data_IF_421571829513
#
_entry.id   IF_421571829513
#
_cell.length_a   1.000
_cell.length_b   1.000
_cell.length_c   1.000
_cell.angle_alpha   90.00
_cell.angle_beta   90.00
_cell.angle_gamma   90.00
#
_symmetry.space_group_name_H-M   'P 1'
#
loop_
_entity.id
_entity.type
_entity.pdbx_description
1 polymer ?
#
# COMPACT_ATOMS: atom_id res chain seq x y z
N UNK A 1 25.57 67.88 41.96
CA UNK A 1 24.85 68.33 42.92
C UNK A 1 23.08 66.92 42.72
N UNK A 2 23.15 66.21 43.73
CA UNK A 2 21.91 65.29 44.16
C UNK A 2 21.57 64.44 43.19
N UNK A 3 22.08 63.14 43.67
CA UNK A 3 21.60 62.08 42.88
C UNK A 3 19.94 61.26 43.27
N UNK A 4 18.84 60.86 42.72
CA UNK A 4 17.76 60.77 43.16
C UNK A 4 17.20 59.55 42.93
N UNK A 5 18.01 58.15 43.18
CA UNK A 5 17.63 56.62 43.39
C UNK A 5 16.40 56.36 43.43
N UNK A 6 15.55 55.82 42.75
CA UNK A 6 14.39 55.31 42.97
C UNK A 6 14.32 53.88 42.80
N UNK A 7 13.99 52.88 43.61
CA UNK A 7 14.23 51.30 43.73
C UNK A 7 13.06 50.81 43.01
N UNK A 8 12.75 49.77 42.44
CA UNK A 8 11.82 49.31 41.56
C UNK A 8 11.16 48.49 42.78
N UNK A 9 9.60 48.00 43.03
CA UNK A 9 9.63 46.72 43.51
C UNK A 9 9.03 45.98 42.66
N UNK A 10 8.22 44.55 43.52
CA UNK A 10 8.30 43.08 42.83
C UNK A 10 7.20 43.52 42.09
N UNK A 11 7.38 42.68 40.57
CA UNK A 11 6.27 42.39 40.17
C UNK A 11 6.06 40.68 40.50
N UNK A 12 4.84 40.61 41.87
CA UNK A 12 4.29 39.36 41.79
C UNK A 12 2.91 39.40 42.41
N UNK A 13 2.10 38.76 41.18
CA UNK A 13 1.07 38.64 41.35
C UNK A 13 0.20 39.28 40.27
N UNK A 14 -0.28 38.83 38.91
CA UNK A 14 -1.46 38.97 38.23
C UNK A 14 -1.48 37.98 36.84
N UNK A 15 -1.40 36.75 37.65
CA UNK A 15 -1.86 35.38 36.27
C UNK A 15 -2.38 34.24 36.83
N UNK A 16 -3.35 34.50 37.38
CA UNK A 16 -4.64 33.70 37.41
C UNK A 16 -6.02 34.73 36.87
N UNK A 17 -6.58 34.75 35.72
CA UNK A 17 -7.99 35.49 35.17
C UNK A 17 -7.86 35.53 33.94
N UNK A 18 -7.69 34.13 32.99
CA UNK A 18 -7.79 34.62 31.29
C UNK A 18 -7.87 33.20 31.08
N UNK A 19 -8.64 32.11 31.81
CA UNK A 19 -8.19 30.70 31.30
C UNK A 19 -10.02 30.62 31.49
N UNK A 20 -11.10 31.05 31.42
CA UNK A 20 -12.23 30.63 30.93
C UNK A 20 -13.30 31.90 29.76
N UNK A 21 -12.51 31.85 28.77
CA UNK A 21 -13.78 32.32 27.50
C UNK A 21 -13.17 31.70 26.31
N UNK A 22 -13.54 30.65 26.16
CA UNK A 22 -13.00 29.82 24.82
C UNK A 22 -13.90 28.59 24.68
N UNK A 23 -14.81 28.22 25.54
CA UNK A 23 -15.78 27.32 25.00
C UNK A 23 -16.99 28.06 24.42
N UNK A 24 -16.26 28.10 23.06
CA UNK A 24 -17.34 28.04 22.03
C UNK A 24 -18.16 26.86 22.14
N UNK A 25 -19.72 27.08 21.60
CA UNK A 25 -20.77 26.04 21.58
C UNK A 25 -19.78 24.98 20.67
N UNK A 26 -19.34 23.30 21.66
CA UNK A 26 -19.47 22.08 20.92
C UNK A 26 -20.08 22.25 19.58
N UNK A 27 -19.73 22.32 18.46
CA UNK A 27 -20.68 22.32 17.18
C UNK A 27 -21.49 20.98 17.50
N UNK A 28 -22.60 20.68 17.54
CA UNK A 28 -23.18 19.33 17.53
C UNK A 28 -22.82 18.31 16.87
N UNK A 29 -22.03 17.20 16.81
CA UNK A 29 -21.24 16.32 16.37
C UNK A 29 -22.28 15.88 15.63
N UNK A 30 -21.81 15.94 14.26
CA UNK A 30 -22.57 15.51 12.91
C UNK A 30 -22.71 14.17 13.44
N UNK A 31 -23.98 13.04 13.47
CA UNK A 31 -24.05 11.74 13.96
C UNK A 31 -23.36 11.14 12.56
N UNK A 32 -22.39 10.41 13.22
CA UNK A 32 -21.28 9.52 12.11
C UNK A 32 -22.88 8.78 11.49
N UNK A 33 -23.07 8.68 10.45
CA UNK A 33 -24.03 7.02 10.09
C UNK A 33 -23.89 5.66 10.01
N UNK A 34 -24.57 5.11 10.72
CA UNK A 34 -24.11 3.37 10.90
C UNK A 34 -22.57 3.01 9.93
N UNK A 35 -22.05 2.39 11.30
CA UNK A 35 -20.76 2.29 10.58
C UNK A 35 -21.45 0.87 8.96
N UNK A 36 -20.42 0.95 7.97
CA UNK A 36 -20.15 0.16 7.27
C UNK A 36 -20.25 -1.71 7.72
N UNK A 37 -21.54 -2.12 7.98
CA UNK A 37 -21.08 -3.93 8.02
C UNK A 37 -20.77 -4.46 7.01
N UNK A 38 -19.58 -4.88 6.45
CA UNK A 38 -19.52 -6.21 6.03
C UNK A 38 -19.69 -7.74 6.27
N UNK A 39 -20.69 -8.64 5.80
CA UNK A 39 -21.54 -9.62 6.22
C UNK A 39 -21.52 -10.42 5.19
N UNK A 40 -21.18 -12.01 5.91
CA UNK A 40 -21.81 -12.89 4.78
C UNK A 40 -23.08 -13.16 4.55
N UNK A 41 -23.69 -12.93 2.81
CA UNK A 41 -24.67 -12.61 2.32
C UNK A 41 -25.81 -13.93 2.63
N UNK A 42 -25.34 -15.24 2.69
CA UNK A 42 -26.15 -15.86 2.75
C UNK A 42 -26.32 -16.60 4.02
N UNK A 43 -27.55 -16.61 4.74
CA UNK A 43 -27.89 -16.32 6.14
C UNK A 43 -27.44 -17.43 6.93
N UNK A 44 -27.24 -18.50 6.53
CA UNK A 44 -26.18 -19.58 7.60
C UNK A 44 -25.03 -20.33 6.89
N UNK A 45 -24.23 -19.25 5.77
CA UNK A 45 -23.40 -19.87 5.73
C UNK A 45 -22.13 -19.12 6.79
N UNK A 46 -21.16 -20.48 6.85
CA UNK A 46 -19.71 -19.83 8.01
C UNK A 46 -18.70 -19.35 7.64
N UNK A 47 -18.70 -19.43 6.10
CA UNK A 47 -17.58 -18.79 5.06
C UNK A 47 -18.27 -18.53 3.99
N UNK A 48 -17.34 -17.33 3.24
CA UNK A 48 -17.45 -17.25 1.62
C UNK A 48 -16.07 -17.33 0.73
N UNK A 49 -16.13 -17.38 -0.25
CA UNK A 49 -14.71 -17.81 -1.23
C UNK A 49 -14.63 -16.95 -1.95
N UNK A 50 -13.65 -16.43 -2.22
CA UNK A 50 -13.71 -14.99 -3.53
C UNK A 50 -12.41 -15.36 -4.20
N UNK A 51 -11.75 -15.48 -5.08
CA UNK A 51 -11.05 -15.11 -6.02
C UNK A 51 -10.88 -13.98 -6.07
N UNK A 52 -9.44 -13.71 -6.19
CA UNK A 52 -8.87 -12.55 -6.48
C UNK A 52 -7.49 -12.44 -7.13
N UNK A 53 -7.42 -11.36 -8.14
CA UNK A 53 -6.18 -10.83 -9.15
C UNK A 53 -4.74 -10.73 -8.62
N UNK A 54 -3.96 -10.90 -8.19
CA UNK A 54 -2.45 -10.62 -7.95
C UNK A 54 -1.96 -10.20 -8.57
N UNK A 55 -1.37 -8.75 -8.85
CA UNK A 55 -1.35 -8.29 -9.64
C UNK A 55 -0.01 -6.79 -8.77
N UNK A 56 1.51 -7.19 -9.21
CA UNK A 56 2.68 -6.38 -8.60
C UNK A 56 2.33 -6.38 -6.95
N UNK A 57 1.92 -7.33 -6.67
CA UNK A 57 1.78 -7.78 -4.86
C UNK A 57 0.72 -6.88 -4.67
N UNK A 58 0.05 -7.13 -5.33
CA UNK A 58 -1.55 -6.08 -4.61
C UNK A 58 -2.72 -7.36 -4.79
N UNK A 59 -3.90 -6.55 -4.34
CA UNK A 59 -4.73 -7.48 -4.33
C UNK A 59 -6.17 -7.12 -4.97
N UNK A 60 -6.00 -7.40 -5.87
CA UNK A 60 -7.45 -7.15 -6.65
C UNK A 60 -8.56 -7.92 -6.81
N UNK A 61 -9.64 -7.40 -6.34
CA UNK A 61 -10.95 -8.27 -6.04
C UNK A 61 -12.07 -7.03 -7.00
N UNK A 62 -13.25 -8.35 -7.91
CA UNK A 62 -14.02 -7.60 -8.52
C UNK A 62 -15.10 -7.19 -7.48
N UNK A 63 -15.78 -6.11 -7.48
CA UNK A 63 -17.13 -6.07 -6.93
C UNK A 63 -18.14 -5.41 -7.61
N UNK A 64 -19.66 -4.96 -7.30
CA UNK A 64 -20.56 -4.98 -7.92
C UNK A 64 -20.81 -3.69 -6.82
N UNK A 65 -21.08 -2.53 -7.23
CA UNK A 65 -21.71 -1.06 -6.54
C UNK A 65 -22.67 -1.13 -7.13
N UNK A 66 -23.77 -0.82 -6.14
CA UNK A 66 -24.97 -0.38 -6.11
C UNK A 66 -25.81 -1.80 -7.23
N UNK A 67 -25.13 -3.00 -7.39
CA UNK A 67 -26.12 -3.69 -8.20
C UNK A 67 -25.21 -4.26 -9.70
N UNK A 68 -24.05 -3.12 -10.32
CA UNK A 68 -23.91 -2.95 -11.25
C UNK A 68 -22.62 -3.08 -11.47
N UNK A 69 -21.58 -3.48 -12.51
CA UNK A 69 -20.03 -3.50 -12.62
C UNK A 69 -19.83 -5.02 -13.23
N UNK A 70 -19.20 -5.98 -12.91
CA UNK A 70 -17.55 -6.03 -12.20
C UNK A 70 -17.01 -4.82 -11.90
N UNK A 71 -16.61 -4.12 -10.79
CA UNK A 71 -15.65 -3.25 -10.88
C UNK A 71 -13.94 -3.60 -10.53
N UNK A 72 -13.14 -3.25 -10.40
CA UNK A 72 -11.87 -3.97 -10.06
C UNK A 72 -11.46 -3.10 -8.83
N UNK A 73 -11.45 -3.35 -7.35
CA UNK A 73 -10.94 -2.59 -6.42
C UNK A 73 -9.57 -3.01 -6.13
N UNK A 74 -8.31 -2.49 -5.57
CA UNK A 74 -7.90 -3.38 -4.25
C UNK A 74 -7.91 -3.41 -3.19
N UNK A 75 -7.70 -4.10 -2.79
CA UNK A 75 -7.95 -4.75 -1.15
C UNK A 75 -7.02 -3.58 0.00
N UNK A 76 -6.84 -2.88 0.61
CA UNK A 76 -6.11 -2.26 1.36
C UNK A 76 -6.50 -2.13 3.10
N UNK A 77 -5.58 -2.91 3.75
CA UNK A 77 -5.65 -2.56 5.07
C UNK A 77 -5.57 -1.42 5.59
N UNK A 78 -4.19 -0.59 5.15
CA UNK A 78 -3.62 0.79 5.02
C UNK A 78 -4.37 1.63 5.04
N UNK A 79 -5.73 1.62 4.59
CA UNK A 79 -6.63 2.37 4.18
C UNK A 79 -7.69 2.70 5.27
N UNK A 80 -8.01 3.85 6.12
CA UNK A 80 -8.84 3.68 6.86
C UNK A 80 -10.61 3.86 5.95
N UNK A 81 -10.30 4.62 4.79
CA UNK A 81 -12.32 4.79 3.94
C UNK A 81 -11.64 4.19 2.68
N UNK A 82 -12.71 3.45 2.62
CA UNK A 82 -12.63 3.06 0.64
C UNK A 82 -13.03 4.20 0.21
N UNK A 83 -12.18 4.40 -1.06
CA UNK A 83 -12.12 5.50 -2.57
C UNK A 83 -12.59 4.63 -3.17
N UNK A 84 -12.81 5.78 -4.29
CA UNK A 84 -13.19 5.43 -5.72
C UNK A 84 -11.97 6.52 -6.44
N UNK A 85 -10.86 6.04 -7.10
CA UNK A 85 -10.20 6.69 -7.95
C UNK A 85 -10.38 6.78 -9.37
N UNK A 86 -11.49 6.38 -9.94
CA UNK A 86 -11.98 6.73 -11.43
C UNK A 86 -13.48 7.64 -11.37
N UNK A 87 -13.43 9.06 -11.21
CA UNK A 87 -14.61 9.64 -11.71
C UNK A 87 -15.72 8.87 -12.51
N UNK A 88 -15.42 8.54 -13.32
CA UNK A 88 -16.14 7.89 -14.32
C UNK A 88 -17.33 6.60 -14.05
N UNK A 89 -16.54 6.14 -12.59
CA UNK A 89 -17.73 5.06 -12.02
C UNK A 89 -19.20 5.93 -11.41
N UNK A 90 -18.45 6.98 -10.78
CA UNK A 90 -19.47 8.01 -10.30
C UNK A 90 -20.32 8.06 -11.11
N UNK A 91 -19.99 9.14 -12.04
CA UNK A 91 -20.65 9.56 -13.57
C UNK A 91 -21.77 8.27 -13.89
N UNK A 92 -21.32 7.01 -14.07
CA UNK A 92 -22.38 6.28 -14.19
C UNK A 92 -23.35 5.44 -13.42
N UNK A 93 -22.52 5.32 -12.11
CA UNK A 93 -23.59 4.75 -11.43
C UNK A 93 -24.49 5.82 -10.84
N UNK A 94 -24.13 7.28 -10.88
CA UNK A 94 -24.86 8.37 -10.63
C UNK A 94 -24.78 8.35 -9.31
N UNK A 95 -23.78 8.37 -8.50
CA UNK A 95 -23.39 8.54 -6.81
C UNK A 95 -23.79 9.70 -6.66
N UNK A 96 -24.75 9.87 -5.67
CA UNK A 96 -25.16 11.41 -4.97
C UNK A 96 -23.48 11.75 -3.90
N UNK A 97 -22.55 12.89 -4.54
CA UNK A 97 -21.72 13.31 -3.61
C UNK A 97 -22.43 14.31 -2.49
N UNK A 98 -21.67 14.65 -1.46
CA UNK A 98 -21.84 15.62 -0.63
C UNK A 98 -20.41 16.33 -0.42
N UNK A 99 -20.05 16.12 0.80
CA UNK A 99 -19.13 17.21 1.39
C UNK A 99 -17.77 17.40 0.69
N UNK A 100 -17.17 18.32 0.14
CA UNK A 100 -15.68 18.33 -0.33
C UNK A 100 -14.65 18.27 0.73
N UNK A 101 -13.50 16.81 0.62
CA UNK A 101 -12.31 16.91 1.16
C UNK A 101 -10.92 17.22 0.18
N UNK A 102 -9.59 17.41 1.20
CA UNK A 102 -8.98 17.21 0.42
C UNK A 102 -7.91 15.84 1.38
N UNK A 103 -7.35 14.77 0.77
CA UNK A 103 -7.34 13.91 0.82
C UNK A 103 -5.31 14.06 0.47
N UNK A 104 -4.79 13.70 1.85
CA UNK A 104 -3.90 13.13 1.58
C UNK A 104 -3.31 11.84 2.06
N UNK A 105 -2.28 11.65 1.44
CA UNK A 105 -1.34 10.45 1.38
C UNK A 105 0.09 10.32 1.51
N UNK A 106 0.95 9.45 0.94
CA UNK A 106 2.29 9.46 0.78
C UNK A 106 2.63 9.64 -0.69
N UNK A 107 3.65 10.66 -1.19
CA UNK A 107 3.95 11.14 -2.12
C UNK A 107 4.24 12.54 -2.13
N UNK A 108 5.24 12.94 -3.32
CA UNK A 108 5.34 14.45 -3.51
C UNK A 108 4.62 15.23 -3.66
N UNK A 109 3.49 15.16 -4.18
CA UNK A 109 2.47 15.92 -4.74
C UNK A 109 1.71 16.83 -3.29
N UNK A 110 0.66 17.37 -3.90
CA UNK A 110 -0.14 18.37 -3.00
C UNK A 110 -1.10 17.28 -2.49
N UNK A 111 -2.01 17.52 -2.24
CA UNK A 111 -3.49 16.77 -1.67
C UNK A 111 -4.49 16.88 -2.59
N UNK A 112 -5.06 15.54 -2.67
CA UNK A 112 -6.30 15.26 -3.92
C UNK A 112 -7.25 15.92 -3.32
N UNK A 113 -8.16 16.47 -4.45
CA UNK A 113 -9.67 16.78 -3.89
C UNK A 113 -10.16 15.33 -3.96
N UNK A 114 -11.35 15.51 -3.19
CA UNK A 114 -12.32 14.10 -3.07
C UNK A 114 -13.51 14.87 -2.95
N UNK A 115 -14.92 13.79 -3.03
CA UNK A 115 -16.16 14.05 -2.48
C UNK A 115 -16.27 13.11 -1.62
N UNK A 116 -17.43 13.04 -0.66
CA UNK A 116 -17.79 11.89 -0.16
C UNK A 116 -18.90 11.78 -0.68
N UNK A 117 -19.02 10.05 -0.87
CA UNK A 117 -20.37 9.42 -1.27
C UNK A 117 -20.81 8.39 0.14
N UNK A 118 -22.18 9.05 0.34
CA UNK A 118 -22.14 8.99 1.91
C UNK A 118 -22.70 7.04 2.06
N UNK A 119 -22.88 6.50 0.82
CA UNK A 119 -23.26 5.01 1.34
C UNK A 119 -23.89 4.56 -0.03
N UNK A 120 -22.79 3.14 -0.59
CA UNK A 120 -23.16 2.68 -1.80
C UNK A 120 -23.42 1.34 -0.96
N UNK A 121 -23.85 0.78 -2.04
CA UNK A 121 -23.97 -0.63 -1.59
C UNK A 121 -22.62 -1.82 -1.98
N UNK A 122 -22.24 -2.34 -1.58
CA UNK A 122 -21.03 -3.24 -2.15
C UNK A 122 -21.09 -4.67 -2.07
N UNK A 123 -21.17 -5.62 -3.10
CA UNK A 123 -21.00 -6.99 -3.09
C UNK A 123 -19.69 -7.50 -3.90
N UNK A 124 -19.25 -8.44 -2.90
CA UNK A 124 -18.07 -9.27 -3.69
C UNK A 124 -18.38 -10.31 -4.21
N UNK A 125 -17.77 -11.41 -5.46
CA UNK A 125 -18.69 -12.41 -5.86
C UNK A 125 -18.28 -13.38 -4.49
N UNK A 126 -19.37 -14.68 -4.54
CA UNK A 126 -19.35 -15.95 -3.36
C UNK A 126 -19.86 -15.42 -2.20
N UNK A 127 -20.36 -14.07 -1.77
CA UNK A 127 -21.65 -13.79 -1.04
C UNK A 127 -20.79 -13.22 0.59
N UNK A 128 -20.31 -12.24 -0.08
CA UNK A 128 -20.09 -11.55 1.03
C UNK A 128 -20.23 -9.55 0.49
N UNK A 129 -20.68 -8.80 0.96
CA UNK A 129 -21.20 -7.60 0.87
C UNK A 129 -21.92 -6.59 2.41
N UNK A 130 -21.72 -5.36 1.99
CA UNK A 130 -22.47 -4.86 2.60
C UNK A 130 -23.63 -3.64 2.15
N UNK A 131 -24.46 -3.32 2.62
CA UNK A 131 -25.23 -2.34 2.31
C UNK A 131 -25.29 -0.98 1.81
N UNK A 132 -24.36 -0.16 2.83
CA UNK A 132 -23.92 1.06 2.92
C UNK A 132 -22.38 1.58 2.84
N UNK A 133 -21.62 1.53 2.22
CA UNK A 133 -20.17 1.15 2.37
C UNK A 133 -19.97 3.45 1.94
N UNK A 134 -19.60 4.09 3.17
CA UNK A 134 -19.13 5.70 2.55
C UNK A 134 -17.87 5.02 1.94
N UNK A 135 -18.09 6.14 0.70
CA UNK A 135 -16.75 5.89 -0.23
C UNK A 135 -16.22 8.03 0.01
N UNK A 136 -14.87 8.17 -0.59
CA UNK A 136 -14.04 9.27 -0.74
C UNK A 136 -14.06 9.01 -2.28
N UNK A 137 -14.29 9.65 -3.07
CA UNK A 137 -14.77 10.09 -4.75
C UNK A 137 -12.90 11.22 -5.02
N UNK A 138 -12.35 10.35 -5.65
CA UNK A 138 -11.43 11.36 -6.27
C UNK A 138 -12.09 12.23 -7.41
N UNK A 139 -11.90 13.77 -7.58
CA UNK A 139 -12.27 14.68 -8.42
C UNK A 139 -11.28 14.46 -9.83
N UNK A 140 -10.70 13.61 -10.20
CA UNK A 140 -9.77 13.42 -11.30
C UNK A 140 -8.83 12.06 -10.98
N UNK A 141 -8.71 10.99 -11.91
CA UNK A 141 -8.39 9.91 -11.92
C UNK A 141 -6.49 10.40 -12.08
N UNK A 142 -6.41 11.51 -11.42
CA UNK A 142 -4.38 11.53 -11.32
C UNK A 142 -3.33 10.60 -11.09
N UNK A 143 -4.13 9.29 -10.22
CA UNK A 143 -2.90 7.74 -9.62
C UNK A 143 -2.97 7.14 -10.76
N UNK A 144 -3.53 7.01 -11.74
CA UNK A 144 -3.57 6.37 -12.97
C UNK A 144 -2.99 4.39 -12.11
N UNK A 145 -4.01 4.71 -11.16
CA UNK A 145 -3.01 3.05 -10.42
C UNK A 145 -3.63 2.07 -11.69
N UNK A 146 -4.36 1.99 -12.42
CA UNK A 146 -4.61 0.87 -13.65
C UNK A 146 -3.26 0.54 -14.74
N UNK A 147 -2.67 1.94 -15.06
CA UNK A 147 -1.72 1.70 -15.98
C UNK A 147 -0.14 1.43 -15.01
N UNK A 148 -0.14 1.58 -13.60
CA UNK A 148 0.55 1.04 -12.73
C UNK A 148 0.53 -0.42 -12.66
N UNK A 149 -0.94 -0.94 -11.98
CA UNK A 149 -1.09 -1.97 -12.20
C UNK A 149 -1.35 -3.00 -12.78
N UNK A 150 -0.96 -2.45 -14.38
CA UNK A 150 -1.55 -3.17 -15.50
C UNK A 150 -2.82 -4.06 -15.33
N UNK A 151 -4.21 -3.32 -15.16
CA UNK A 151 -5.12 -3.30 -15.54
C UNK A 151 -6.32 -2.39 -14.79
N UNK A 152 -7.69 -2.57 -15.59
CA UNK A 152 -8.13 -1.60 -14.99
C UNK A 152 -8.62 -1.69 -13.71
N UNK A 153 -8.33 -0.54 -12.97
CA UNK A 153 -8.57 -0.16 -11.34
C UNK A 153 -9.68 1.09 -10.69
N UNK A 154 -10.53 0.50 -10.47
CA UNK A 154 -11.57 1.86 -10.17
C UNK A 154 -11.87 2.48 -8.49
N UNK A 155 -11.15 1.76 -7.60
CA UNK A 155 -10.95 2.58 -6.75
C UNK A 155 -9.77 1.09 -5.50
N UNK A 156 -10.20 1.89 -4.02
CA UNK A 156 -9.73 0.82 -3.43
C UNK A 156 -10.57 0.54 -1.96
N UNK A 157 -10.75 -0.48 -1.51
CA UNK A 157 -11.80 -0.56 -0.26
C UNK A 157 -10.85 -1.14 1.09
N UNK A 158 -11.23 -0.39 1.74
CA UNK A 158 -10.56 0.09 3.09
C UNK A 158 -10.51 -0.98 4.07
N UNK A 159 -10.11 -0.99 5.17
CA UNK A 159 -10.24 -1.56 6.80
C UNK A 159 -11.51 -1.85 6.81
N UNK A 160 -12.48 -1.15 6.23
CA UNK A 160 -13.96 -1.64 6.85
C UNK A 160 -14.42 -2.99 6.54
N UNK A 161 -13.62 -3.59 5.65
CA UNK A 161 -14.19 -5.35 5.01
C UNK A 161 -13.62 -6.20 6.12
N UNK A 162 -12.45 -5.57 6.93
CA UNK A 162 -11.88 -6.36 7.81
C UNK A 162 -12.67 -6.59 9.27
N UNK A 163 -13.11 -5.36 9.77
CA UNK A 163 -13.86 -4.89 10.72
C UNK A 163 -15.01 -6.26 11.62
N UNK A 164 -15.43 -6.06 10.62
CA UNK A 164 -16.47 -7.44 11.00
C UNK A 164 -16.83 -8.63 9.92
N UNK A 165 -15.29 -9.03 9.60
CA UNK A 165 -15.20 -10.55 9.11
C UNK A 165 -13.69 -11.23 9.48
N UNK A 166 -13.37 -12.39 9.71
CA UNK A 166 -11.74 -12.97 9.39
C UNK A 166 -11.88 -12.94 8.34
N UNK A 167 -10.39 -12.72 7.74
CA UNK A 167 -10.40 -12.74 6.05
C UNK A 167 -8.41 -13.39 5.87
N UNK A 168 -9.10 -14.40 5.41
CA UNK A 168 -7.86 -15.69 4.90
C UNK A 168 -7.51 -15.20 3.42
N UNK A 169 -6.10 -14.74 3.82
CA UNK A 169 -5.44 -14.59 1.74
C UNK A 169 -4.78 -15.71 1.62
N UNK A 170 -4.26 -16.08 0.57
CA UNK A 170 -3.93 -17.54 -0.28
C UNK A 170 -3.35 -17.05 -1.31
N UNK A 171 -2.40 -16.01 -0.73
CA UNK A 171 -1.75 -15.69 -2.36
C UNK A 171 -1.40 -16.71 -3.26
N UNK A 172 -1.35 -18.01 -3.13
CA UNK A 172 -0.45 -18.89 -4.23
C UNK A 172 -1.97 -19.58 -4.90
N UNK A 173 -2.94 -20.07 -4.29
CA UNK A 173 -4.21 -19.54 -4.95
C UNK A 173 -5.02 -18.78 -5.32
N UNK A 174 -4.63 -17.71 -5.56
CA UNK A 174 -5.29 -16.52 -5.34
C UNK A 174 -6.68 -16.37 -5.01
N UNK A 175 -6.96 -16.57 -3.45
CA UNK A 175 -8.42 -17.22 -2.82
C UNK A 175 -8.37 -16.54 -1.60
N UNK A 176 -9.09 -15.51 -1.46
CA UNK A 176 -9.81 -15.12 -0.15
C UNK A 176 -11.22 -16.07 0.32
N UNK A 177 -10.59 -16.03 1.18
CA UNK A 177 -11.71 -16.86 2.43
C UNK A 177 -12.72 -15.95 3.84
N UNK A 178 -13.32 -15.64 3.66
CA UNK A 178 -14.15 -14.85 4.55
C UNK A 178 -15.14 -15.10 5.56
N UNK A 179 -14.93 -15.47 7.21
CA UNK A 179 -15.74 -16.22 7.81
C UNK A 179 -16.92 -15.47 8.64
N UNK A 180 -17.67 -16.09 9.24
CA UNK A 180 -18.38 -15.44 10.02
C UNK A 180 -17.41 -15.04 11.90
N UNK A 181 -17.25 -14.26 12.32
CA UNK A 181 -16.26 -14.48 13.42
C UNK A 181 -16.93 -14.90 14.59
N UNK A 182 -18.56 -15.11 14.77
CA UNK A 182 -18.80 -15.69 15.92
C UNK A 182 -18.81 -16.77 15.63
N UNK A 183 -18.65 -17.88 14.55
CA UNK A 183 -18.44 -18.65 14.40
C UNK A 183 -16.76 -19.31 13.78
N UNK A 184 -16.56 -18.15 13.51
CA UNK A 184 -14.91 -18.71 13.39
C UNK A 184 -14.02 -19.34 14.47
N UNK A 185 -13.51 -20.62 14.46
CA UNK A 185 -12.27 -21.27 15.24
C UNK A 185 -10.90 -21.54 13.80
N UNK A 186 -10.34 -19.86 14.72
CA UNK A 186 -8.78 -19.97 14.54
C UNK A 186 -8.19 -21.18 13.91
N UNK A 187 -7.12 -21.72 13.36
CA UNK A 187 -6.62 -23.05 13.30
C UNK A 187 -5.68 -23.11 13.86
N UNK A 188 -5.40 -24.88 14.60
CA UNK A 188 -4.18 -25.10 15.38
C UNK A 188 -3.25 -25.99 15.01
N UNK A 189 -2.29 -25.99 15.70
CA UNK A 189 -1.34 -26.51 14.90
C UNK A 189 0.20 -25.63 14.73
N UNK A 190 1.49 -26.26 14.67
CA UNK A 190 2.59 -25.93 15.30
C UNK A 190 2.98 -25.01 14.05
N UNK A 191 2.58 -25.08 12.78
CA UNK A 191 2.65 -24.34 11.90
C UNK A 191 2.06 -23.09 11.66
N UNK A 192 1.39 -22.45 12.64
CA UNK A 192 1.15 -21.46 12.73
C UNK A 192 1.43 -20.68 13.86
N UNK A 193 1.60 -19.21 13.68
CA UNK A 193 2.14 -18.37 14.64
C UNK A 193 1.00 -16.97 14.93
N UNK A 194 0.75 -16.43 16.14
CA UNK A 194 -0.12 -15.72 16.44
C UNK A 194 0.66 -14.75 16.60
N UNK A 195 0.12 -13.19 16.09
CA UNK A 195 1.03 -12.60 16.41
C UNK A 195 -0.48 -11.16 16.81
N UNK A 196 -0.45 -10.20 18.09
CA UNK A 196 -1.52 -9.56 18.38
C UNK A 196 -1.45 -8.43 17.65
N UNK A 197 -2.25 -8.15 17.14
CA UNK A 197 -3.10 -6.22 16.31
C UNK A 197 -3.30 -5.32 17.67
N UNK A 198 -2.76 -3.83 17.21
CA UNK A 198 -3.09 -3.22 18.35
C UNK A 198 -3.83 -2.30 17.06
N UNK A 199 -4.89 -1.36 17.66
CA UNK A 199 -5.51 -0.39 16.90
C UNK A 199 -5.36 0.71 17.19
N UNK A 200 -5.05 1.99 16.09
CA UNK A 200 -5.03 3.22 16.59
C UNK A 200 -6.75 3.49 15.45
N UNK A 201 -7.40 4.14 15.60
CA UNK A 201 -8.06 4.63 14.74
C UNK A 201 -8.75 2.91 13.78
N UNK A 202 -8.51 3.42 12.58
CA UNK A 202 -8.91 2.58 11.94
C UNK A 202 -7.83 1.43 11.63
N UNK A 203 -6.53 1.83 11.54
CA UNK A 203 -5.40 1.60 11.39
C UNK A 203 -4.72 0.22 12.11
N UNK A 204 -4.55 -1.10 11.67
CA UNK A 204 -3.88 -2.24 12.54
C UNK A 204 -2.72 -2.23 12.48
N UNK A 205 -1.96 -2.28 13.37
CA UNK A 205 -0.33 -2.22 13.71
C UNK A 205 0.35 -3.70 14.49
N UNK A 206 1.45 -3.89 14.60
CA UNK A 206 2.39 -5.34 14.84
C UNK A 206 3.31 -4.18 15.50
N UNK A 207 3.74 -4.61 16.98
CA UNK A 207 5.08 -4.77 17.29
C UNK A 207 5.94 -5.70 17.16
N UNK A 208 7.04 -5.45 16.41
CA UNK A 208 7.76 -6.93 15.46
C UNK A 208 9.45 -6.62 15.58
N UNK A 209 10.50 -7.18 16.72
CA UNK A 209 11.65 -7.28 16.78
C UNK A 209 11.76 -7.36 15.30
N UNK A 210 12.73 -5.96 14.74
CA UNK A 210 13.56 -5.79 13.86
C UNK A 210 15.16 -5.83 13.90
N UNK A 211 16.09 -6.72 13.21
CA UNK A 211 17.31 -6.71 13.66
C UNK A 211 17.83 -5.46 12.31
N UNK A 212 18.33 -4.35 12.76
CA UNK A 212 18.90 -3.44 11.99
C UNK A 212 20.35 -3.76 11.74
N UNK A 213 20.95 -4.34 12.93
CA UNK A 213 22.82 -4.39 12.29
C UNK A 213 23.02 -5.77 13.38
N UNK A 214 24.16 -6.24 12.93
CA UNK A 214 24.25 -7.40 13.85
C UNK A 214 24.69 -7.35 15.41
N UNK A 215 24.48 -5.82 15.78
CA UNK A 215 24.03 -5.68 17.32
C UNK A 215 22.88 -5.05 17.48
N UNK A 216 22.24 -4.46 16.99
CA UNK A 216 20.94 -3.44 17.40
C UNK A 216 19.76 -4.52 16.57
N UNK A 217 18.95 -4.65 17.57
CA UNK A 217 17.31 -5.14 17.47
C UNK A 217 16.45 -3.99 18.04
N UNK A 218 15.73 -3.72 17.50
CA UNK A 218 14.77 -2.69 17.87
C UNK A 218 12.98 -3.36 17.47
N UNK A 219 11.84 -3.40 18.87
CA UNK A 219 10.83 -3.59 18.98
C UNK A 219 9.95 -2.37 18.16
N UNK A 220 9.68 -2.66 16.45
CA UNK A 220 9.08 -1.24 15.46
C UNK A 220 7.84 -1.56 15.57
N UNK A 221 6.95 -0.64 15.41
CA UNK A 221 5.48 0.01 15.10
C UNK A 221 5.41 0.05 14.14
N UNK A 222 4.69 -1.49 13.52
CA UNK A 222 4.11 -1.43 11.62
C UNK A 222 2.86 -1.00 11.47
N UNK A 223 2.46 -0.83 10.94
CA UNK A 223 1.10 -0.75 9.75
C UNK A 223 1.41 -2.22 9.66
N UNK A 224 0.27 -2.46 9.38
CA UNK A 224 -0.61 -4.18 8.79
C UNK A 224 -0.64 -3.42 6.98
N UNK A 225 -0.29 -3.34 6.10
CA UNK A 225 -0.41 -2.87 5.17
C UNK A 225 -0.38 -3.79 3.78
N UNK A 226 -2.07 -4.48 3.54
CA UNK A 226 -2.06 -5.14 2.17
C UNK A 226 -1.98 -3.90 0.61
N UNK A 227 -2.52 -2.69 0.98
CA UNK A 227 -2.51 -2.16 -0.11
C UNK A 227 -0.71 -1.89 -0.65
N UNK A 228 0.30 -1.74 0.18
CA UNK A 228 1.72 -1.73 0.38
C UNK A 228 2.47 -3.09 -0.85
N UNK A 229 2.54 -2.69 -1.78
CA UNK A 229 3.54 -4.05 -2.70
C UNK A 229 5.18 -4.23 -2.43
N UNK A 230 5.82 -3.37 -1.35
CA UNK A 230 6.48 -3.40 -0.46
C UNK A 230 6.90 -4.83 0.43
N UNK A 231 7.83 -5.11 0.79
CA UNK A 231 8.27 -6.09 2.06
C UNK A 231 7.87 -5.39 3.47
N UNK A 232 8.54 -4.85 3.37
CA UNK A 232 9.29 -3.64 4.58
C UNK A 232 9.40 -2.03 4.26
N UNK A 233 8.89 -1.31 5.15
CA UNK A 233 9.35 0.45 5.04
C UNK A 233 9.04 0.75 6.22
N UNK A 234 10.78 1.69 6.58
CA UNK A 234 11.01 2.20 7.51
C UNK A 234 11.30 3.50 7.42
N UNK A 235 10.36 4.16 8.50
CA UNK A 235 10.56 5.60 8.57
C UNK A 235 11.49 6.32 9.15
N UNK A 236 12.76 6.40 9.11
CA UNK A 236 14.21 6.83 9.63
C UNK A 236 14.00 7.71 10.47
N UNK A 237 12.98 9.01 10.15
CA UNK A 237 12.65 9.83 11.06
C UNK A 237 12.00 9.63 12.20
N UNK A 238 11.68 8.38 12.11
CA UNK A 238 10.62 7.76 13.53
C UNK A 238 11.17 7.38 14.96
N UNK A 239 12.22 6.74 14.50
CA UNK A 239 13.24 6.63 15.97
C UNK A 239 15.24 7.08 15.42
N UNK A 240 15.44 7.94 16.47
CA UNK A 240 16.93 8.51 15.83
C UNK A 240 17.92 7.09 15.25
N UNK A 241 17.54 5.92 16.17
CA UNK A 241 18.57 4.40 15.71
C UNK A 241 17.80 4.00 14.44
N UNK A 242 17.02 4.03 14.09
CA UNK A 242 16.43 3.69 12.56
C UNK A 242 17.93 4.73 11.50
N UNK A 243 18.72 3.98 10.89
CA UNK A 243 19.44 4.65 9.68
C UNK A 243 19.34 3.52 9.03
N UNK A 244 19.86 5.07 7.88
CA UNK A 244 19.80 4.20 6.95
C UNK A 244 21.15 2.72 6.24
N UNK A 245 20.83 2.14 5.81
CA UNK A 245 22.17 0.87 5.77
C UNK A 245 23.15 1.46 5.06
N UNK A 246 24.30 1.15 4.77
CA UNK A 246 25.38 1.19 4.17
C UNK A 246 25.36 0.80 2.79
N UNK A 247 24.93 -0.37 2.46
CA UNK A 247 24.51 -0.84 1.40
C UNK A 247 23.02 -0.48 0.79
N UNK A 248 23.22 0.45 -0.20
CA UNK A 248 21.17 1.30 -0.41
C UNK A 248 21.46 1.81 -1.63
N UNK A 249 20.77 1.71 -2.25
CA UNK A 249 20.59 2.25 -3.53
C UNK A 249 18.92 3.09 -3.52
N UNK A 250 19.53 4.82 -4.19
CA UNK A 250 18.56 5.76 -4.19
C UNK A 250 17.62 5.45 -4.99
N UNK A 251 16.28 4.92 -5.03
CA UNK A 251 15.29 5.13 -6.18
C UNK A 251 14.20 5.55 -5.94
N UNK A 252 12.93 5.33 -6.87
CA UNK A 252 11.57 6.02 -6.74
C UNK A 252 10.90 4.48 -5.75
N UNK A 253 10.66 4.69 -4.97
CA UNK A 253 9.82 3.14 -3.83
C UNK A 253 8.37 3.09 -4.89
N UNK A 254 8.11 3.58 -5.03
CA UNK A 254 6.87 4.04 -5.49
C UNK A 254 5.84 4.51 -5.93
N UNK A 255 4.11 4.19 -5.87
CA UNK A 255 3.53 5.32 -6.22
C UNK A 255 2.35 5.30 -4.85
N UNK A 256 1.96 6.68 -4.10
CA UNK A 256 1.41 6.81 -3.12
C UNK A 256 -0.14 7.46 -3.62
N UNK A 257 -0.89 7.94 -2.95
CA UNK A 257 -2.01 9.15 -3.07
C UNK A 257 -1.49 10.04 -3.15
N UNK A 258 -0.86 10.62 -3.20
CA UNK A 258 0.09 12.06 -3.46
C UNK A 258 1.38 12.16 -4.24
N UNK A 259 1.16 10.81 -5.34
CA UNK A 259 2.18 10.91 -6.33
C UNK A 259 3.42 9.82 -6.22
N UNK A 260 4.62 10.49 -6.28
CA UNK A 260 5.69 9.44 -6.55
C UNK A 260 6.57 9.51 -5.13
N UNK A 261 7.02 8.85 -4.79
CA UNK A 261 7.80 8.09 -3.30
C UNK A 261 8.83 7.55 -3.54
N UNK A 262 9.72 8.92 -3.22
CA UNK A 262 11.25 8.38 -2.82
C UNK A 262 12.07 8.48 -2.41
N UNK A 263 13.46 7.46 -2.12
CA UNK A 263 13.72 7.24 -1.15
C UNK A 263 15.46 6.50 -1.28
N UNK A 264 15.28 5.50 -0.61
CA UNK A 264 16.13 4.25 -0.73
C UNK A 264 15.76 2.98 0.00
N UNK A 265 16.13 2.21 -1.49
CA UNK A 265 16.39 0.46 -1.01
C UNK A 265 17.32 -0.09 -0.16
N UNK A 266 17.36 -0.33 0.58
CA UNK A 266 18.41 -1.52 1.39
C UNK A 266 17.90 -2.49 1.74
N UNK A 267 18.75 -3.18 2.88
CA UNK A 267 18.60 -4.32 3.39
C UNK A 267 18.37 -4.57 4.95
N UNK A 268 17.63 -5.10 5.41
CA UNK A 268 17.73 -5.31 7.00
C UNK A 268 18.25 -6.82 7.13
N UNK A 269 18.88 -7.07 8.35
CA UNK A 269 19.19 -8.27 8.57
C UNK A 269 18.43 -9.41 9.21
N UNK A 270 17.44 -8.87 9.72
CA UNK A 270 16.63 -10.12 9.59
C UNK A 270 14.92 -9.11 10.47
N UNK A 271 13.36 -9.82 10.25
CA UNK A 271 12.58 -9.50 11.38
C UNK A 271 11.98 -10.75 11.36
N UNK A 272 11.11 -10.67 12.83
CA UNK A 272 10.96 -11.46 13.92
C UNK A 272 9.64 -11.83 13.81
N UNK A 273 8.52 -12.41 13.02
CA UNK A 273 7.24 -12.39 13.34
C UNK A 273 6.92 -14.10 14.14
N UNK A 274 6.69 -13.71 15.24
CA UNK A 274 6.20 -14.63 16.04
C UNK A 274 7.97 -15.65 16.40
N UNK A 275 7.74 -17.24 15.85
CA UNK A 275 8.27 -18.10 15.48
C UNK A 275 9.33 -18.19 14.62
N UNK A 276 8.95 -17.53 13.56
CA UNK A 276 9.58 -17.13 12.20
C UNK A 276 10.34 -16.24 11.84
N UNK A 277 11.80 -16.47 11.43
CA UNK A 277 13.13 -15.29 11.61
C UNK A 277 12.90 -15.38 9.77
N UNK A 278 12.72 -13.86 9.20
CA UNK A 278 12.81 -13.95 8.24
C UNK A 278 14.31 -12.68 7.69
N UNK A 279 15.44 -13.12 6.81
CA UNK A 279 16.50 -12.74 6.95
C UNK A 279 16.46 -12.18 5.69
N UNK A 280 17.72 -11.36 5.50
CA UNK A 280 18.03 -10.36 4.34
C UNK A 280 16.82 -9.68 3.75
N UNK A 281 15.96 -9.00 4.46
CA UNK A 281 14.69 -8.85 3.90
C UNK A 281 15.04 -7.41 3.33
N UNK A 282 14.67 -7.09 1.74
CA UNK A 282 14.37 -5.73 1.28
C UNK A 282 13.15 -4.97 2.09
N UNK A 283 14.11 -3.73 2.25
CA UNK A 283 13.72 -2.62 2.89
C UNK A 283 13.51 -1.70 2.58
N UNK A 284 12.69 -0.88 2.25
CA UNK A 284 12.23 0.41 1.54
C UNK A 284 12.17 1.82 2.82
N UNK A 285 13.17 2.60 2.52
CA UNK A 285 13.72 3.50 3.34
C UNK A 285 12.59 5.10 2.35
N UNK A 286 11.64 5.51 2.90
CA UNK A 286 11.12 6.86 1.90
C UNK A 286 11.85 8.14 2.49
N UNK A 287 11.62 8.61 1.66
CA UNK A 287 12.37 10.68 1.99
C UNK A 287 11.22 10.73 3.21
N UNK A 288 11.23 11.67 4.40
CA UNK A 288 10.70 12.07 5.31
C UNK A 288 9.51 13.21 4.30
N UNK A 289 9.73 13.81 3.84
CA UNK A 289 8.82 14.67 3.12
C UNK A 289 7.71 13.64 2.54
N UNK A 290 7.86 12.80 1.64
CA UNK A 290 7.28 12.27 1.39
C UNK A 290 5.91 11.15 2.38
N UNK A 291 6.55 11.35 3.17
CA UNK A 291 5.56 10.11 4.16
C UNK A 291 5.13 11.29 5.70
N UNK A 292 5.28 12.73 5.75
CA UNK A 292 5.03 13.68 6.65
C UNK A 292 3.56 13.46 6.78
N UNK A 293 2.64 13.82 5.34
CA UNK A 293 1.71 13.76 5.69
C UNK A 293 0.59 12.49 6.33
N UNK A 294 1.47 11.56 6.54
CA UNK A 294 0.69 9.99 7.04
C UNK A 294 1.06 10.43 8.37
N UNK A 295 1.23 11.29 9.16
CA UNK A 295 1.36 11.13 10.77
C UNK A 295 0.04 11.06 11.66
N UNK A 296 -1.48 10.90 11.14
CA UNK A 296 -2.38 10.57 11.80
C UNK A 296 -2.15 9.66 13.39
N UNK A 297 -1.03 8.88 13.06
CA UNK A 297 -0.79 7.81 14.02
C UNK A 297 0.82 7.59 13.96
N UNK A 298 1.69 7.57 15.62
CA UNK A 298 2.87 6.86 15.66
C UNK A 298 3.16 5.77 14.88
N UNK A 299 4.41 5.63 14.27
CA UNK A 299 4.70 4.36 13.71
C UNK A 299 6.13 4.48 13.35
N UNK A 300 6.64 3.30 12.95
CA UNK A 300 7.89 3.26 12.33
C UNK A 300 8.11 2.84 10.74
N UNK A 301 7.15 2.58 10.28
CA UNK A 301 6.99 2.11 9.10
C UNK A 301 5.83 1.34 8.66
N UNK A 302 5.97 0.35 7.90
CA UNK A 302 4.71 -0.45 6.84
C UNK A 302 4.93 -2.23 6.71
N UNK A 303 4.09 -3.08 7.09
CA UNK A 303 4.64 -4.24 6.44
C UNK A 303 3.65 -4.42 5.46
N UNK A 304 4.27 -4.34 4.16
CA UNK A 304 3.44 -4.64 3.47
C UNK A 304 3.15 -6.43 2.55
N UNK A 305 2.48 -5.98 1.57
CA UNK A 305 2.28 -7.86 1.02
C UNK A 305 3.10 -8.67 0.30
N UNK A 306 4.46 -8.13 0.10
CA UNK A 306 5.50 -9.06 -0.61
C UNK A 306 5.99 -9.92 0.64
N UNK A 307 6.09 -8.99 1.68
CA UNK A 307 6.32 -10.52 3.09
C UNK A 307 5.12 -10.95 3.34
N UNK A 308 3.78 -10.67 3.13
CA UNK A 308 2.45 -11.05 3.63
C UNK A 308 2.03 -12.08 2.77
N UNK A 309 2.10 -12.35 1.18
CA UNK A 309 2.05 -13.23 0.43
C UNK A 309 2.80 -14.71 0.48
N UNK A 310 3.94 -14.51 1.45
CA UNK A 310 4.84 -15.81 1.78
C UNK A 310 4.20 -17.00 2.26
N UNK A 311 3.22 -15.93 2.87
CA UNK A 311 2.21 -16.98 4.21
C UNK A 311 0.66 -17.10 4.05
N UNK A 312 0.04 -18.26 3.68
CA UNK A 312 -1.00 -18.49 4.27
C UNK A 312 -1.59 -17.34 5.41
N UNK A 313 -2.26 -16.06 4.84
CA UNK A 313 -2.00 -15.14 6.49
C UNK A 313 -3.80 -14.68 6.77
N UNK A 314 -3.93 -14.81 8.32
CA UNK A 314 -5.76 -14.58 8.56
C UNK A 314 -5.52 -13.38 8.94
N UNK A 315 -6.05 -12.33 8.64
CA UNK A 315 -6.29 -11.13 9.31
C UNK A 315 -7.81 -11.16 10.00
N UNK A 316 -7.29 -11.32 11.26
CA UNK A 316 -8.70 -11.58 12.32
C UNK A 316 -9.06 -10.69 13.15
N UNK A 317 -9.49 -9.30 12.84
CA UNK A 317 -9.69 -8.39 13.52
C UNK A 317 -10.74 -7.70 14.45
N UNK A 318 -11.56 -8.99 14.49
CA UNK A 318 -12.38 -9.21 15.71
C UNK A 318 -12.13 -9.66 16.52
N UNK A 319 -11.17 -10.36 16.13
CA UNK A 319 -10.20 -11.14 17.57
C UNK A 319 -8.93 -9.83 17.56
N UNK A 320 -8.45 -9.17 17.60
CA UNK A 320 -7.09 -8.54 17.29
C UNK A 320 -5.47 -9.34 17.38
N UNK A 321 -5.68 -10.21 16.23
CA UNK A 321 -4.48 -11.24 16.00
C UNK A 321 -4.35 -11.39 14.31
N UNK A 322 -3.13 -11.07 13.94
CA UNK A 322 -2.92 -12.12 12.64
C UNK A 322 -2.06 -13.43 13.04
N UNK A 323 -2.94 -14.25 12.04
CA UNK A 323 -2.23 -15.64 11.97
C UNK A 323 -1.27 -15.88 10.87
N UNK A 324 -0.55 -16.60 11.06
CA UNK A 324 0.42 -16.64 9.73
C UNK A 324 1.61 -18.17 9.84
N UNK A 325 0.87 -18.45 8.67
CA UNK A 325 1.22 -20.16 8.02
C UNK A 325 2.32 -19.87 6.89
N UNK A 326 3.33 -20.20 6.73
CA UNK A 326 4.28 -20.30 5.49
C UNK A 326 3.62 -21.09 4.34
N UNK A 327 3.87 -20.52 3.37
CA UNK A 327 3.68 -21.35 1.88
C UNK A 327 4.96 -21.97 1.21
N UNK A 328 4.56 -22.14 0.11
CA UNK A 328 5.57 -21.95 -0.65
C UNK A 328 6.72 -21.05 -1.45
N UNK A 329 6.07 -20.07 -1.03
CA UNK A 329 7.09 -18.86 -1.33
C UNK A 329 7.54 -18.42 -0.37
N UNK A 330 7.76 -18.85 0.83
CA UNK A 330 8.10 -18.45 2.21
C UNK A 330 9.72 -18.72 2.17
N UNK A 331 10.51 -19.24 1.16
CA UNK A 331 12.02 -19.43 0.68
C UNK A 331 12.15 -18.17 -0.08
N UNK A 332 11.45 -17.87 -0.54
CA UNK A 332 11.72 -17.17 -2.14
C UNK A 332 12.72 -15.72 -1.67
N UNK A 333 13.65 -15.47 -2.55
CA UNK A 333 14.68 -14.30 -1.96
C UNK A 333 13.78 -12.85 -2.23
N UNK A 334 14.04 -11.81 -1.66
CA UNK A 334 13.30 -10.49 -1.76
C UNK A 334 14.46 -9.72 -2.73
N UNK A 335 13.90 -10.09 -3.90
CA UNK A 335 14.60 -9.02 -5.03
C UNK A 335 14.14 -7.87 -5.63
N UNK A 336 14.42 -6.98 -5.86
CA UNK A 336 14.37 -5.82 -6.72
C UNK A 336 14.51 -6.08 -8.24
N UNK A 337 13.89 -4.79 -8.57
CA UNK A 337 14.18 -4.91 -10.14
C UNK A 337 15.67 -5.19 -10.16
N UNK A 338 16.26 -5.92 -11.11
CA UNK A 338 17.24 -5.81 -11.53
C UNK A 338 17.65 -5.33 -13.16
N UNK A 339 16.88 -4.63 -13.80
CA UNK A 339 17.18 -3.96 -15.06
C UNK A 339 16.95 -2.29 -14.83
N UNK A 340 16.27 -1.87 -14.14
CA UNK A 340 16.75 -0.37 -13.83
C UNK A 340 15.63 -0.08 -14.39
N UNK A 341 15.08 -0.37 -14.27
CA UNK A 341 13.36 0.94 -15.03
C UNK A 341 12.36 0.63 -14.20
N UNK A 342 11.43 1.65 -14.27
CA UNK A 342 9.87 1.36 -14.19
C UNK A 342 9.08 1.33 -15.24
N UNK A 343 8.01 0.72 -15.03
CA UNK A 343 6.93 0.61 -16.48
C UNK A 343 6.22 0.89 -16.21
N UNK A 344 4.82 1.47 -16.99
CA UNK A 344 3.50 1.61 -17.42
C UNK A 344 3.19 0.84 -18.28
N UNK A 345 1.69 0.51 -17.95
CA UNK A 345 0.66 -0.35 -18.75
C UNK A 345 0.07 0.71 -19.11
N UNK A 346 -0.52 0.17 -20.83
CA UNK A 346 -1.46 1.45 -21.14
C UNK A 346 -2.35 0.83 -22.33
N UNK A 347 -2.99 2.15 -23.35
CA UNK A 347 -3.60 1.36 -24.30
C UNK A 347 -4.77 0.26 -23.74
N UNK A 348 -5.31 -0.34 -25.05
CA UNK A 348 -6.44 -1.61 -24.87
C UNK A 348 -5.77 -2.74 -24.03
N UNK A 349 -6.63 -2.68 -22.93
CA UNK A 349 -6.67 -4.14 -22.28
C UNK A 349 -4.76 -3.98 -21.44
N UNK A 350 -4.68 -2.79 -21.20
CA UNK A 350 -3.45 -2.33 -20.89
C UNK A 350 -2.20 -3.76 -21.12
N UNK A 351 -2.27 -4.29 -22.03
CA UNK A 351 -1.13 -4.79 -22.83
C UNK A 351 -0.22 -4.31 -23.83
N UNK A 352 0.00 -2.92 -23.58
CA UNK A 352 1.02 -2.01 -24.19
C UNK A 352 2.11 -1.56 -23.00
N UNK A 353 3.30 -1.80 -22.94
CA UNK A 353 4.35 -0.93 -21.81
C UNK A 353 5.07 0.00 -22.43
N UNK A 354 4.88 1.51 -21.38
CA UNK A 354 6.06 2.14 -21.73
C UNK A 354 7.39 2.40 -20.06
N UNK A 355 8.38 2.25 -21.15
CA UNK A 355 9.52 3.26 -20.02
C UNK A 355 9.42 4.25 -19.37
N UNK A 356 8.91 4.75 -18.03
CA UNK A 356 8.33 5.72 -17.20
C UNK A 356 9.63 6.74 -16.89
N UNK A 357 11.10 5.62 -16.53
CA UNK A 357 12.49 6.05 -16.14
C UNK A 357 13.02 4.95 -16.72
N UNK A 358 14.17 5.36 -16.59
CA UNK A 358 15.27 4.36 -16.60
C UNK A 358 16.59 5.31 -15.02
N UNK A 359 17.13 4.08 -14.71
CA UNK A 359 18.23 4.60 -13.51
C UNK A 359 19.46 5.06 -14.19
N UNK A 360 19.98 5.97 -13.87
CA UNK A 360 21.09 6.42 -14.09
C UNK A 360 22.47 5.21 -14.08
N UNK A 361 22.72 5.33 -15.56
CA UNK A 361 24.06 4.25 -15.39
C UNK A 361 23.70 2.60 -14.87
N UNK A 362 22.48 2.15 -14.63
CA UNK A 362 21.68 1.31 -14.87
C UNK A 362 21.88 0.16 -15.92
N UNK A 363 21.32 -1.25 -15.37
CA UNK A 363 21.46 -2.16 -17.04
C UNK A 363 20.60 -1.62 -17.79
N UNK A 364 19.64 -1.39 -17.83
CA UNK A 364 18.54 -0.75 -18.86
C UNK A 364 19.43 0.50 -19.75
N UNK A 365 19.66 1.60 -18.96
CA UNK A 365 20.49 2.60 -19.19
C UNK A 365 21.46 2.15 -20.10
N UNK A 366 22.63 1.35 -19.41
CA UNK A 366 23.55 1.29 -20.28
C UNK A 366 23.97 0.38 -21.79
N UNK A 367 22.73 -0.49 -21.55
CA UNK A 367 21.82 -0.86 -23.11
C UNK A 367 20.95 0.19 -23.78
N UNK A 368 21.18 1.36 -23.79
CA UNK A 368 20.31 2.31 -24.15
C UNK A 368 18.78 2.55 -24.06
N UNK A 369 18.21 1.68 -23.29
CA UNK A 369 17.18 2.37 -22.99
C UNK A 369 16.78 3.63 -22.37
N UNK A 370 15.78 3.95 -22.64
CA UNK A 370 15.60 5.54 -22.54
C UNK A 370 14.06 5.52 -22.03
N UNK A 371 13.64 6.67 -21.08
CA UNK A 371 12.05 6.88 -20.71
C UNK A 371 11.30 7.27 -22.03
N UNK A 372 10.40 6.69 -22.04
CA UNK A 372 9.47 6.95 -22.92
C UNK A 372 9.37 6.29 -24.29
N UNK A 373 10.37 5.21 -24.20
CA UNK A 373 10.54 3.97 -24.97
C UNK A 373 9.50 3.00 -24.68
N UNK A 374 8.82 2.50 -25.78
CA UNK A 374 7.51 1.44 -25.84
C UNK A 374 7.94 0.20 -26.02
N UNK A 375 8.06 -0.88 -25.21
CA UNK A 375 8.34 -2.06 -25.42
C UNK A 375 7.33 -2.86 -26.16
N UNK A 376 8.24 -3.38 -27.10
CA UNK A 376 7.70 -3.92 -28.80
C UNK A 376 7.59 -5.43 -28.36
N UNK A 377 8.64 -6.02 -28.06
CA UNK A 377 9.08 -7.63 -27.67
C UNK A 377 10.05 -7.66 -26.59
N UNK A 378 9.98 -8.80 -26.09
CA UNK A 378 10.74 -8.99 -24.71
C UNK A 378 11.00 -10.69 -25.55
N UNK A 379 12.83 -11.09 -25.57
CA UNK A 379 13.31 -12.37 -25.76
C UNK A 379 12.78 -13.01 -27.08
N UNK A 380 12.05 -11.54 -28.26
CA UNK A 380 11.25 -12.22 -29.59
C UNK A 380 9.90 -12.94 -29.43
N UNK A 381 9.30 -12.49 -27.89
CA UNK A 381 8.00 -12.43 -27.56
C UNK A 381 7.33 -10.99 -27.77
N UNK A 382 5.89 -11.25 -28.58
CA UNK A 382 5.66 -9.48 -28.62
C UNK A 382 4.84 -9.29 -27.62
N UNK A 383 5.14 -7.91 -26.83
CA UNK A 383 4.81 -7.57 -25.47
C UNK A 383 3.67 -7.89 -24.73
N UNK A 384 2.91 -7.39 -25.94
CA UNK A 384 1.10 -8.10 -25.42
C UNK A 384 0.71 -9.45 -24.91
N UNK A 385 1.58 -9.97 -25.36
CA UNK A 385 1.59 -11.75 -24.67
C UNK A 385 1.77 -11.68 -23.29
N UNK A 386 2.39 -10.85 -22.54
CA UNK A 386 2.97 -10.80 -21.32
C UNK A 386 1.86 -10.15 -20.70
N UNK A 387 1.53 -10.04 -19.25
CA UNK A 387 0.91 -8.92 -18.34
C UNK A 387 2.04 -8.40 -17.62
N UNK A 388 1.87 -7.24 -16.89
CA UNK A 388 2.90 -6.55 -16.62
C UNK A 388 3.61 -7.46 -15.49
N UNK A 389 2.55 -7.92 -14.97
CA UNK A 389 3.46 -8.56 -13.59
C UNK A 389 4.13 -10.15 -14.18
N UNK A 390 3.84 -10.54 -15.38
CA UNK A 390 4.88 -11.45 -15.92
C UNK A 390 6.50 -11.23 -16.43
N UNK A 391 6.48 -9.56 -16.78
CA UNK A 391 7.30 -8.50 -17.14
C UNK A 391 8.24 -8.24 -15.61
N UNK A 392 7.43 -8.35 -15.04
CA UNK A 392 8.08 -7.92 -13.10
C UNK A 392 8.60 -8.88 -13.13
N UNK A 393 8.33 -10.33 -13.04
CA UNK A 393 8.55 -11.39 -12.71
C UNK A 393 9.92 -12.01 -13.34
N UNK A 394 10.15 -11.54 -15.00
CA UNK A 394 11.52 -11.58 -16.01
C UNK A 394 12.43 -10.64 -15.21
N UNK A 395 12.01 -9.58 -14.74
CA UNK A 395 13.01 -8.57 -14.59
C UNK A 395 13.40 -8.93 -12.90
N UNK A 396 12.95 -9.73 -12.07
CA UNK A 396 13.06 -10.01 -10.91
C UNK A 396 14.06 -11.41 -11.26
N UNK A 397 14.22 -12.23 -12.14
CA UNK A 397 14.54 -13.57 -12.49
C UNK A 397 15.92 -14.48 -11.73
N UNK A 398 16.67 -13.56 -12.03
CA UNK A 398 18.14 -13.87 -11.64
C UNK A 398 19.35 -13.09 -12.49
N UNK A 399 20.22 -12.41 -11.45
CA UNK A 399 20.94 -12.05 -11.49
C UNK A 399 22.13 -12.50 -12.63
N UNK A 400 22.70 -11.95 -13.26
CA UNK A 400 23.70 -12.29 -14.90
C UNK A 400 22.58 -12.64 -16.04
N UNK A 401 21.10 -12.95 -16.12
CA UNK A 401 20.14 -13.18 -17.07
C UNK A 401 20.09 -12.22 -18.34
N UNK A 402 20.14 -11.94 -19.49
CA UNK A 402 20.09 -11.27 -20.42
C UNK A 402 18.83 -11.33 -20.84
N UNK A 403 18.11 -10.45 -21.06
CA UNK A 403 16.75 -9.94 -21.86
C UNK A 403 17.16 -9.36 -23.09
N UNK A 404 16.43 -9.56 -24.36
CA UNK A 404 16.68 -8.85 -25.24
C UNK A 404 15.28 -8.01 -25.42
N UNK A 405 15.65 -6.64 -25.61
CA UNK A 405 14.05 -5.88 -25.69
C UNK A 405 14.55 -5.62 -27.38
N UNK A 406 13.16 -5.24 -27.42
CA UNK A 406 12.86 -4.36 -29.11
C UNK A 406 11.62 -3.10 -28.70
N UNK A 407 12.77 -2.01 -28.85
CA UNK A 407 11.70 -1.00 -28.00
C UNK A 407 11.07 0.17 -29.37
N UNK A 408 10.37 0.65 -29.47
CA UNK A 408 9.81 1.55 -29.99
C UNK A 408 10.38 2.94 -29.49
N UNK A 409 11.14 3.69 -29.92
CA UNK A 409 11.30 4.81 -29.22
C UNK A 409 10.51 6.06 -29.53
N UNK A 410 10.95 6.76 -28.36
CA UNK A 410 9.67 7.44 -28.22
C UNK A 410 9.59 8.77 -29.28
N UNK A 411 8.67 9.58 -29.68
CA UNK A 411 8.21 10.57 -30.64
C UNK A 411 8.67 10.17 -32.08
N UNK A 412 9.01 9.08 -32.29
CA UNK A 412 9.66 8.47 -33.77
C UNK A 412 8.90 6.52 -33.86
N UNK A 413 9.44 6.72 -34.94
CA UNK A 413 8.94 5.11 -35.38
C UNK A 413 10.00 4.11 -35.34
N UNK A 414 11.58 4.28 -34.88
CA UNK A 414 12.50 3.93 -34.68
C UNK A 414 12.79 2.64 -34.02
N UNK A 415 12.89 1.35 -34.48
CA UNK A 415 13.11 0.49 -33.63
C UNK A 415 14.22 -0.10 -33.31
N UNK A 416 14.44 0.05 -32.03
CA UNK A 416 15.83 0.16 -31.13
C UNK A 416 16.04 -1.46 -30.50
N UNK A 417 16.87 -2.16 -30.77
CA UNK A 417 17.25 -3.17 -29.74
C UNK A 417 18.44 -3.42 -29.22
N UNK A 418 18.16 -3.34 -27.47
CA UNK A 418 18.64 -3.37 -26.38
C UNK A 418 18.97 -4.80 -25.54
N UNK A 419 20.02 -5.05 -25.57
CA UNK A 419 20.50 -6.53 -25.05
C UNK A 419 20.58 -6.04 -23.13
N UNK A 420 19.95 -6.29 -22.32
CA UNK A 420 20.32 -6.14 -20.87
C UNK A 420 20.68 -6.88 -20.50
N UNK A 421 21.49 -6.87 -19.18
CA UNK A 421 22.17 -8.21 -18.41
C UNK A 421 21.72 -7.49 -17.18
N UNK A 422 20.85 -8.26 -16.91
CA UNK A 422 19.93 -8.16 -15.28
C UNK A 422 21.23 -8.27 -13.98
N UNK A 423 21.39 -7.34 -13.68
CA UNK A 423 22.22 -7.16 -12.01
C UNK A 423 21.62 -6.90 -11.35
N UNK A 424 22.11 -7.63 -10.07
CA UNK A 424 21.47 -7.16 -8.58
C UNK A 424 22.42 -6.21 -8.17
N UNK A 425 21.56 -4.76 -8.06
CA UNK A 425 22.26 -3.66 -7.75
C UNK A 425 22.25 -3.71 -6.03
N UNK A 426 21.52 -4.22 -5.32
CA UNK A 426 21.23 -4.68 -3.80
C UNK A 426 21.08 -5.98 -3.16
#
# INVERSE_FOLDING_TARGET
>A
MRAYSWRRPPLLGWLLLLLLALAGPAAPGRAQGPEPVFRLTQPRARKARIPFGLQRNLIVVEVLLNGQGPYNFLLDTGLGTSLITDPAVGRELQLATTDRFLVSGAGEENALEAYRVPGVAVALAGGVGAARVPFLMLSEDVLNISGYVGLPVHGLLGSDVFRHLVVQVDAQQQQLVFFDPARYRAPRGRRWTRLPLEFDGSKAFLNLPVQLTDSLQLPLRLVLDTGAGHALSLETTSDPRLRLPPARLRTQLGRGLNGNINGYLGRVPALQLGRYRIENLLTSYPDSTDVAARAESFRNGNLGFELLKRFTTIIDYPHNRLLLRPNNLFRDPFEHDMCGFDLLAFGPGFRRYRLLRTETGGPADQAGLRAGDEIVSINLIPAEFFSLTDISRLLHSANGRQLLFVVRRAGSDELVTARVRLTRQI
#
